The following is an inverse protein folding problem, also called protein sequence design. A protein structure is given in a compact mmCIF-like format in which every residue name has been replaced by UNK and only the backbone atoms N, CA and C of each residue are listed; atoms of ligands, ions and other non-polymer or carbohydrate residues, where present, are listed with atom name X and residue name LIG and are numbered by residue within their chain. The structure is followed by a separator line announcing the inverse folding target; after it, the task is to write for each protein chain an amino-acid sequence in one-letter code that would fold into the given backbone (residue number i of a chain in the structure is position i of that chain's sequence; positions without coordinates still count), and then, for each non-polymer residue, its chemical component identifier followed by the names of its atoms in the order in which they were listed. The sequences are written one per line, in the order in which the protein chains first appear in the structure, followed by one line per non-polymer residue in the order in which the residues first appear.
data_IF_081281599313
#
_entry.id   IF_081281599313
#
_cell.length_a   1.000
_cell.length_b   1.000
_cell.length_c   1.000
_cell.angle_alpha   90.00
_cell.angle_beta   90.00
_cell.angle_gamma   90.00
#
_symmetry.space_group_name_H-M   'P 1'
#
loop_
_entity.id
_entity.type
_entity.pdbx_description
1 polymer ?
#
# COMPACT_ATOMS: atom_id res chain seq x y z
N UNK A 1 1.86 20.86 -0.77
CA UNK A 1 0.66 20.55 0.39
C UNK A 1 0.94 18.94 0.31
N UNK A 2 0.59 18.21 1.43
CA UNK A 2 0.52 16.88 1.68
C UNK A 2 -1.19 16.84 1.66
N UNK A 3 -1.60 15.58 0.00
CA UNK A 3 -2.87 15.56 0.48
C UNK A 3 -3.32 14.59 1.85
N UNK A 4 -4.57 15.21 2.41
CA UNK A 4 -4.76 14.89 3.64
C UNK A 4 -6.42 14.11 3.02
N UNK A 5 -6.84 13.30 4.01
CA UNK A 5 -7.84 11.98 3.52
C UNK A 5 -8.71 12.73 4.50
N UNK A 6 -10.14 12.81 4.98
CA UNK A 6 -11.15 12.92 5.80
C UNK A 6 -11.50 11.30 6.15
N UNK A 7 -11.18 10.68 7.23
CA UNK A 7 -11.80 9.43 7.63
C UNK A 7 -12.85 9.67 9.07
N UNK A 8 -13.35 9.21 9.06
CA UNK A 8 -14.04 8.47 10.27
C UNK A 8 -13.98 7.21 10.92
N UNK A 9 -13.51 6.83 12.47
CA UNK A 9 -13.08 6.04 12.74
C UNK A 9 -14.02 5.85 14.10
N UNK A 10 -13.99 4.92 14.61
CA UNK A 10 -14.96 4.67 16.10
C UNK A 10 -14.13 3.33 16.90
N UNK A 11 -14.19 4.34 18.16
CA UNK A 11 -13.21 3.69 19.44
C UNK A 11 -14.20 2.94 20.32
N UNK A 12 -13.51 2.38 20.99
CA UNK A 12 -14.04 1.53 22.41
C UNK A 12 -14.08 3.05 23.42
N UNK A 13 -14.94 3.12 24.42
CA UNK A 13 -15.08 4.17 25.23
C UNK A 13 -14.11 4.19 25.96
N UNK A 14 -13.47 3.05 26.30
CA UNK A 14 -11.63 3.07 27.00
C UNK A 14 -10.72 3.12 26.17
N UNK A 15 -10.54 3.71 24.64
CA UNK A 15 -9.30 4.16 23.99
C UNK A 15 -9.83 6.03 23.71
N UNK A 16 -10.88 5.96 23.79
CA UNK A 16 -11.54 7.07 23.80
C UNK A 16 -11.63 8.40 25.11
N UNK A 17 -11.54 7.75 25.95
CA UNK A 17 -11.02 8.57 27.69
C UNK A 17 -9.62 8.08 27.60
N UNK A 18 -8.91 7.81 27.12
CA UNK A 18 -7.14 7.79 26.95
C UNK A 18 -7.02 9.19 26.37
N UNK A 19 -7.74 8.68 25.18
CA UNK A 19 -7.40 10.02 23.66
C UNK A 19 -7.56 11.25 24.74
N UNK A 20 -9.04 11.36 25.04
CA UNK A 20 -9.65 12.80 26.27
C UNK A 20 -8.26 13.38 27.76
N UNK A 21 -7.82 12.67 28.13
CA UNK A 21 -6.97 12.51 28.84
C UNK A 21 -5.56 13.10 28.86
N UNK A 22 -5.49 12.90 27.18
CA UNK A 22 -4.01 13.65 26.07
C UNK A 22 -4.17 14.75 25.87
N UNK A 23 -5.60 15.65 25.85
CA UNK A 23 -5.76 16.57 25.17
C UNK A 23 -5.54 17.64 26.20
N UNK A 24 -4.79 18.90 25.61
CA UNK A 24 -4.13 19.88 25.90
C UNK A 24 -2.99 19.53 26.33
N UNK A 25 -2.31 18.78 26.03
CA UNK A 25 -0.64 18.31 26.10
C UNK A 25 -0.64 18.16 24.92
N UNK A 26 -1.36 16.97 24.48
CA UNK A 26 -0.34 16.29 22.88
C UNK A 26 -1.43 16.91 21.75
N UNK A 27 -2.32 17.91 21.86
CA UNK A 27 -2.85 18.43 20.94
C UNK A 27 -4.16 19.10 21.41
N UNK A 28 -4.84 19.93 21.08
CA UNK A 28 -6.14 21.07 21.12
C UNK A 28 -7.29 20.40 21.37
N UNK A 29 -7.27 19.01 20.10
CA UNK A 29 -8.63 18.23 20.27
C UNK A 29 -8.57 17.16 19.81
N UNK A 30 -10.11 16.17 20.45
CA UNK A 30 -9.28 14.55 20.18
C UNK A 30 -8.96 14.04 18.66
N UNK A 31 -9.26 14.95 18.39
CA UNK A 31 -8.65 14.70 16.33
C UNK A 31 -7.39 14.44 16.49
N UNK A 32 -6.86 15.94 16.36
CA UNK A 32 -5.13 16.07 16.77
C UNK A 32 -4.74 15.29 17.76
N UNK A 33 -4.84 14.60 18.48
CA UNK A 33 -4.68 13.59 19.64
C UNK A 33 -4.61 12.24 18.44
N UNK A 34 -5.88 12.12 17.96
CA UNK A 34 -5.53 10.76 17.69
C UNK A 34 -5.15 10.54 15.96
N UNK A 35 -4.65 11.91 14.99
CA UNK A 35 -3.84 11.80 14.30
C UNK A 35 -2.29 11.62 14.50
N UNK A 36 -1.79 12.52 15.36
CA UNK A 36 -0.40 12.27 16.52
C UNK A 36 -0.24 11.03 17.01
N UNK A 37 -1.46 10.02 17.39
CA UNK A 37 -1.38 8.77 17.81
C UNK A 37 -0.83 8.04 16.27
N UNK A 38 -1.37 8.35 15.66
CA UNK A 38 -1.29 7.68 14.26
C UNK A 38 -0.33 7.46 13.76
N UNK A 39 0.31 8.54 13.15
CA UNK A 39 1.24 9.36 13.14
C UNK A 39 2.50 8.75 13.43
N UNK A 40 2.50 8.82 14.91
CA UNK A 40 3.99 7.93 15.54
C UNK A 40 3.84 6.57 15.49
N UNK A 41 2.37 5.71 14.91
CA UNK A 41 2.58 4.81 14.95
C UNK A 41 3.07 4.10 13.47
N UNK A 42 2.95 5.19 12.47
CA UNK A 42 3.52 5.18 11.12
C UNK A 42 5.30 5.39 11.53
N UNK A 43 5.41 6.27 11.97
CA UNK A 43 6.77 7.01 12.00
C UNK A 43 7.95 6.06 12.84
N UNK A 44 7.59 5.43 13.97
CA UNK A 44 7.73 4.00 14.57
C UNK A 44 8.01 2.65 13.54
N UNK A 45 8.64 2.78 12.76
CA UNK A 45 8.86 1.48 11.29
C UNK A 45 8.96 0.07 12.44
N UNK A 46 9.17 0.03 13.75
CA UNK A 46 8.84 -0.91 14.72
C UNK A 46 7.23 -1.44 14.43
N UNK A 47 6.06 -0.96 13.56
CA UNK A 47 4.92 -1.69 13.62
C UNK A 47 4.68 -2.26 11.49
N UNK A 48 6.26 -1.96 11.06
CA UNK A 48 6.18 -2.23 9.52
C UNK A 48 5.45 -3.96 9.73
N UNK A 49 5.66 -5.00 10.64
CA UNK A 49 5.78 -6.00 10.56
C UNK A 49 4.01 -6.38 10.61
N UNK A 50 3.49 -5.52 11.62
CA UNK A 50 2.32 -5.31 11.71
C UNK A 50 1.33 -5.27 10.30
N UNK A 51 1.56 -4.30 9.96
CA UNK A 51 1.24 -3.85 8.40
C UNK A 51 1.29 -4.69 7.22
N UNK A 52 2.81 -5.25 7.56
CA UNK A 52 2.63 -6.32 7.11
C UNK A 52 1.89 -7.76 6.69
N UNK A 53 1.55 -8.04 8.26
CA UNK A 53 0.64 -9.22 8.60
C UNK A 53 -0.45 -8.65 8.39
N UNK A 54 -0.99 -7.61 8.53
CA UNK A 54 -2.16 -7.33 8.13
C UNK A 54 -2.53 -7.38 6.61
N UNK A 55 -1.46 -6.84 5.36
CA UNK A 55 -1.52 -7.55 3.86
C UNK A 55 -1.67 -8.32 3.74
N UNK A 56 -0.95 -9.34 4.51
CA UNK A 56 -0.85 -10.96 3.95
C UNK A 56 -2.49 -11.38 4.27
N UNK A 57 -2.60 -10.92 5.25
CA UNK A 57 -4.20 -12.02 5.61
C UNK A 57 -5.33 -11.09 4.95
N UNK A 58 -5.37 -9.97 4.05
CA UNK A 58 -5.90 -9.48 3.41
C UNK A 58 -6.06 -10.09 1.98
N UNK A 59 -4.63 -10.24 1.48
CA UNK A 59 -4.21 -11.27 0.39
C UNK A 59 -4.97 -12.73 0.23
N UNK A 60 -4.88 -13.64 1.64
CA UNK A 60 -5.35 -14.82 1.69
C UNK A 60 -6.63 -14.82 1.59
N UNK A 61 -7.65 -13.53 2.27
CA UNK A 61 -9.27 -13.63 2.17
C UNK A 61 -9.64 -13.04 1.00
N UNK A 62 -8.98 -12.01 0.49
CA UNK A 62 -9.43 -11.43 -1.13
C UNK A 62 -8.04 -11.87 -2.28
N UNK A 63 -7.68 -12.84 -2.28
CA UNK A 63 -6.72 -13.15 -2.93
C UNK A 63 -7.23 -11.84 -4.68
N UNK A 64 -5.70 -11.40 -4.82
CA UNK A 64 -6.04 -10.65 -6.57
C UNK A 64 -6.18 -11.77 -7.49
N UNK A 65 -7.45 -11.24 -8.50
CA UNK A 65 -7.80 -12.05 -9.46
C UNK A 65 -7.02 -11.61 -10.13
N UNK A 66 -6.21 -12.90 -11.06
CA UNK A 66 -5.38 -13.33 -12.15
C UNK A 66 -5.90 -12.54 -13.25
N UNK A 67 -6.95 -12.54 -13.63
CA UNK A 67 -8.10 -12.19 -14.85
C UNK A 67 -7.94 -10.42 -15.12
N UNK A 68 -7.90 -9.89 -13.88
CA UNK A 68 -7.99 -8.49 -13.67
C UNK A 68 -6.63 -8.40 -13.79
N UNK A 69 -5.64 -8.93 -13.31
CA UNK A 69 -4.15 -8.47 -13.31
C UNK A 69 -3.59 -8.69 -14.65
N UNK A 70 -3.75 -9.75 -15.40
CA UNK A 70 -3.08 -9.78 -16.40
C UNK A 70 -3.75 -9.07 -17.97
N UNK A 71 -5.58 -8.31 -17.62
CA UNK A 71 -5.79 -6.86 -17.86
C UNK A 71 -5.18 -5.49 -17.51
N UNK A 72 -5.13 -5.97 -16.69
CA UNK A 72 -4.20 -4.23 -16.55
C UNK A 72 -2.60 -4.76 -16.78
N UNK A 73 -1.74 -6.14 -16.74
CA UNK A 73 -0.53 -5.56 -17.45
C UNK A 73 -0.35 -5.55 -19.06
N UNK A 74 -1.49 -5.93 -19.72
CA UNK A 74 -1.57 -5.97 -21.38
C UNK A 74 -2.14 -5.01 -21.74
N UNK A 75 -2.77 -4.14 -20.64
CA UNK A 75 -3.39 -2.73 -21.11
C UNK A 75 -2.07 -1.31 -20.50
N UNK A 76 -1.58 -1.53 -19.54
CA UNK A 76 -0.22 -0.95 -19.30
C UNK A 76 0.85 -0.87 -20.36
N UNK A 77 1.17 -1.46 -20.97
CA UNK A 77 2.09 -2.17 -22.00
C UNK A 77 1.76 -1.67 -23.00
N UNK A 78 0.78 -1.37 -23.55
CA UNK A 78 -0.19 -0.67 -25.27
C UNK A 78 0.37 0.33 -25.21
N UNK A 79 0.50 1.10 -23.92
CA UNK A 79 0.66 2.49 -24.41
C UNK A 79 2.73 3.36 -23.69
N UNK A 80 2.98 2.71 -23.06
CA UNK A 80 4.50 2.50 -22.46
C UNK A 80 5.53 1.16 -22.45
N UNK A 81 7.16 1.35 -22.27
CA UNK A 81 7.26 0.63 -22.64
C UNK A 81 8.19 0.38 -21.41
N UNK A 82 8.04 1.53 -20.67
CA UNK A 82 8.97 1.38 -19.27
C UNK A 82 8.23 2.04 -18.42
N UNK A 83 8.47 1.83 -17.22
CA UNK A 83 7.40 2.25 -15.63
C UNK A 83 8.38 2.10 -14.21
N UNK A 84 8.28 2.96 -13.61
CA UNK A 84 8.55 3.06 -11.97
C UNK A 84 8.32 1.51 -12.12
N UNK A 85 8.98 0.89 -10.93
CA UNK A 85 8.36 -0.20 -10.07
C UNK A 85 7.42 0.38 -9.27
N UNK A 86 7.53 1.56 -8.05
CA UNK A 86 6.01 1.76 -7.51
C UNK A 86 5.03 1.98 -8.41
N UNK A 87 5.53 2.82 -9.25
CA UNK A 87 3.52 2.64 -10.23
C UNK A 87 3.20 1.82 -10.90
N UNK A 88 4.57 0.66 -10.90
CA UNK A 88 3.85 -0.29 -11.95
C UNK A 88 3.04 -1.27 -10.37
N UNK A 89 3.14 -1.24 -9.39
CA UNK A 89 2.77 -1.68 -8.24
C UNK A 89 1.53 -1.26 -8.34
N UNK A 90 1.45 0.04 -8.02
CA UNK A 90 -0.03 0.71 -8.00
C UNK A 90 -0.59 0.63 -9.37
N UNK A 91 -0.47 0.66 -10.53
CA UNK A 91 -1.13 0.08 -11.77
C UNK A 91 -2.05 -1.02 -11.49
N UNK A 92 -0.94 -2.14 -10.47
CA UNK A 92 -1.79 -3.52 -10.49
C UNK A 92 -2.92 -3.53 -9.83
N UNK A 93 -2.51 -2.57 -8.58
CA UNK A 93 -3.34 -2.37 -7.95
C UNK A 93 -3.18 -3.31 -6.54
N UNK A 94 -2.01 -4.21 -6.30
CA UNK A 94 -1.94 -5.33 -5.75
C UNK A 94 -0.75 -4.60 -4.62
N UNK A 95 -0.74 -5.96 -3.75
CA UNK A 95 0.55 -4.87 -2.80
C UNK A 95 1.54 -5.43 -3.37
N UNK A 96 3.18 -4.99 -3.04
CA UNK A 96 4.68 -5.47 -3.46
C UNK A 96 5.18 -6.91 -3.02
N UNK A 97 4.08 -6.99 -2.28
CA UNK A 97 4.93 -8.85 -1.72
C UNK A 97 4.55 -9.77 -2.89
N UNK A 98 2.46 -9.37 -3.38
CA UNK A 98 2.51 -10.03 -4.40
C UNK A 98 3.04 -9.91 -5.97
N UNK A 99 3.64 -8.85 -5.97
CA UNK A 99 4.23 -8.10 -6.94
C UNK A 99 5.93 -9.33 -7.41
N UNK A 100 6.54 -9.21 -6.18
CA UNK A 100 7.82 -9.65 -5.97
C UNK A 100 7.98 -11.55 -6.15
N UNK A 101 6.53 -11.96 -5.54
CA UNK A 101 6.46 -13.79 -5.58
C UNK A 101 5.95 -13.94 -6.92
N UNK A 102 5.50 -13.06 -7.65
CA UNK A 102 4.94 -13.52 -8.90
C UNK A 102 5.63 -12.63 -10.83
N UNK A 103 7.07 -11.86 -10.04
CA UNK A 103 7.29 -11.05 -11.04
C UNK A 103 7.78 -12.07 -11.99
N UNK A 104 8.78 -13.26 -11.47
CA UNK A 104 9.58 -14.22 -12.25
C UNK A 104 8.67 -14.22 -13.62
N UNK A 105 7.64 -14.98 -13.15
CA UNK A 105 5.91 -15.72 -13.77
C UNK A 105 6.00 -14.23 -15.34
N UNK A 106 5.66 -13.27 -14.58
CA UNK A 106 5.04 -12.63 -15.57
C UNK A 106 6.47 -12.14 -16.35
N UNK A 107 7.17 -11.95 -15.87
CA UNK A 107 8.51 -11.64 -17.05
C UNK A 107 8.94 -12.49 -17.44
N UNK A 108 8.37 -13.82 -17.74
CA UNK A 108 8.41 -14.81 -18.60
C UNK A 108 7.11 -14.50 -19.35
N UNK A 109 5.97 -14.31 -19.05
CA UNK A 109 4.64 -14.45 -19.46
C UNK A 109 4.45 -13.06 -20.53
N UNK A 110 5.07 -11.83 -20.19
CA UNK A 110 4.92 -10.52 -20.58
C UNK A 110 6.18 -9.74 -21.47
N UNK A 111 7.44 -10.85 -21.59
CA UNK A 111 8.57 -10.16 -21.76
C UNK A 111 8.93 -9.11 -21.12
N UNK A 112 8.58 -9.13 -19.91
CA UNK A 112 9.39 -7.87 -18.83
C UNK A 112 10.50 -8.34 -18.43
N UNK A 113 11.40 -7.23 -18.17
CA UNK A 113 12.45 -7.12 -17.11
C UNK A 113 12.83 -6.15 -15.87
N UNK A 114 13.32 -6.36 -15.06
CA UNK A 114 13.31 -5.29 -13.74
C UNK A 114 14.84 -5.11 -13.90
N UNK A 115 14.91 -3.71 -14.39
CA UNK A 115 16.10 -3.08 -14.54
C UNK A 115 16.34 -1.97 -13.12
N UNK A 116 17.02 -2.29 -11.93
CA UNK A 116 16.80 -1.27 -10.95
C UNK A 116 15.67 -0.85 -10.19
N UNK A 117 14.51 0.22 -10.59
CA UNK A 117 13.69 0.32 -10.06
C UNK A 117 12.56 0.62 -10.93
N UNK A 118 12.90 -0.31 -12.04
CA UNK A 118 12.10 0.30 -14.01
C UNK A 118 11.71 -1.10 -13.92
N UNK A 119 10.57 -1.65 -14.38
CA UNK A 119 10.04 -2.78 -15.21
C UNK A 119 10.23 -2.01 -16.44
N UNK A 120 10.38 -2.73 -17.44
CA UNK A 120 10.45 -2.52 -18.85
C UNK A 120 10.24 -3.93 -19.91
N UNK A 121 9.28 -3.77 -20.43
CA UNK A 121 8.79 -4.18 -21.38
C UNK A 121 9.90 -4.65 -22.55
N UNK A 122 10.63 -5.63 -22.86
CA UNK A 122 11.38 -5.96 -24.00
C UNK A 122 10.46 -6.10 -25.46
N UNK A 123 10.37 -5.00 -26.37
CA UNK A 123 9.79 -5.49 -27.37
C UNK A 123 10.90 -6.00 -28.17
N UNK A 124 10.79 -7.70 -28.57
CA UNK A 124 11.60 -7.55 -29.56
C UNK A 124 11.01 -7.46 -31.36
#
# INVERSE_FOLDING_TARGET
MTETTRTTVTLSKISMNQVKDLVGVFGNTPASVISRIVEHFFDYGKFDDVIEKMKAKKRELFPPDDKIINNRINNLFKGVNKIPFDEFIDFLQVDKMHVLENIHIWAERYNIKIVENLVIMNSD
#
